data_IF_672849900250
#
_entry.id   IF_672849900250
#
_cell.length_a   1.000
_cell.length_b   1.000
_cell.length_c   1.000
_cell.angle_alpha   90.00
_cell.angle_beta   90.00
_cell.angle_gamma   90.00
#
_symmetry.space_group_name_H-M   'P 1'
#
loop_
_entity.id
_entity.type
_entity.pdbx_description
1 polymer ?
#
# COMPACT_ATOMS: atom_id res chain seq x y z
N UNK A 1 -4.46 19.78 7.15
CA UNK A 1 -3.87 18.80 7.42
C UNK A 1 -3.96 19.03 5.41
N UNK A 2 -3.47 18.00 4.81
CA UNK A 2 -3.29 17.63 3.25
C UNK A 2 -4.42 16.51 3.64
N UNK A 3 -5.42 16.21 2.56
CA UNK A 3 -6.41 14.77 2.31
C UNK A 3 -5.74 13.76 2.58
N UNK A 4 -6.50 13.46 3.86
CA UNK A 4 -6.18 11.59 4.19
C UNK A 4 -6.77 10.87 3.16
N UNK A 5 -5.85 9.94 2.36
CA UNK A 5 -6.52 9.55 0.95
C UNK A 5 -6.26 7.95 1.32
N UNK A 6 -7.40 6.99 0.90
CA UNK A 6 -7.05 5.23 0.88
C UNK A 6 -5.61 5.30 0.43
N UNK A 7 -4.80 4.05 0.89
CA UNK A 7 -3.67 3.68 0.75
C UNK A 7 -2.43 4.49 1.76
N UNK A 8 -2.64 5.52 1.60
CA UNK A 8 -1.79 6.06 2.76
C UNK A 8 -2.23 5.65 4.26
N UNK A 9 -0.93 5.70 5.02
CA UNK A 9 -1.09 5.09 6.45
C UNK A 9 -1.45 6.27 7.36
N UNK A 10 -1.91 6.27 8.15
CA UNK A 10 -1.77 7.15 9.85
C UNK A 10 -1.72 5.79 10.86
N UNK A 11 -0.60 6.92 11.78
CA UNK A 11 0.33 6.32 13.17
C UNK A 11 -0.48 6.80 14.06
N UNK A 12 -0.31 6.23 15.20
CA UNK A 12 -1.23 6.62 16.65
C UNK A 12 0.13 6.77 17.60
N UNK A 13 0.16 7.47 18.76
CA UNK A 13 1.03 7.31 19.91
C UNK A 13 1.57 5.82 19.95
N UNK A 14 0.67 5.11 20.17
CA UNK A 14 0.83 3.75 21.00
C UNK A 14 1.71 3.00 20.27
N UNK A 15 2.41 3.85 18.98
CA UNK A 15 2.71 3.14 17.65
C UNK A 15 1.97 1.94 16.52
N UNK A 16 0.77 2.13 16.74
CA UNK A 16 -0.19 1.43 15.85
C UNK A 16 -0.61 2.12 13.99
N UNK A 17 -0.16 1.72 13.24
CA UNK A 17 -0.38 2.13 12.21
C UNK A 17 -1.23 1.51 11.22
N UNK A 18 -2.66 2.13 11.09
CA UNK A 18 -3.37 1.72 9.62
C UNK A 18 -3.74 2.41 8.38
N UNK A 19 -3.95 1.41 7.73
CA UNK A 19 -4.26 1.82 6.47
C UNK A 19 -5.44 2.64 6.57
N UNK A 20 -5.50 3.69 5.69
CA UNK A 20 -6.95 4.25 5.18
C UNK A 20 -7.61 3.38 4.28
N UNK A 21 -8.82 3.29 4.55
CA UNK A 21 -9.54 2.59 3.59
C UNK A 21 -10.74 2.92 2.53
N UNK A 22 -10.87 4.22 3.57
CA UNK A 22 -12.36 5.13 3.24
C UNK A 22 -11.88 6.64 2.90
N UNK A 23 -11.77 7.20 1.92
CA UNK A 23 -11.17 8.52 2.39
C UNK A 23 -12.21 9.35 3.07
N UNK A 24 -13.86 9.30 3.56
CA UNK A 24 -15.00 9.52 4.06
C UNK A 24 -14.62 9.32 5.11
N UNK A 25 -14.19 10.60 6.42
CA UNK A 25 -14.62 10.24 7.75
C UNK A 25 -15.72 9.76 8.65
N UNK A 26 -15.76 9.39 9.43
CA UNK A 26 -17.64 9.34 9.79
C UNK A 26 -16.62 9.47 11.70
N UNK A 27 -18.79 10.25 12.05
CA UNK A 27 -17.80 10.30 13.73
C UNK A 27 -16.70 11.47 14.05
N UNK A 28 -15.74 11.79 13.27
CA UNK A 28 -14.54 12.49 13.74
C UNK A 28 -13.54 11.59 13.47
N UNK A 29 -13.94 10.29 12.82
CA UNK A 29 -12.56 9.13 12.73
C UNK A 29 -12.47 9.12 11.17
N UNK A 30 -11.11 8.53 11.26
CA UNK A 30 -11.15 7.90 9.97
C UNK A 30 -11.29 6.66 9.99
N UNK A 31 -11.67 6.22 8.78
CA UNK A 31 -12.09 4.51 8.56
C UNK A 31 -10.65 3.84 7.76
N UNK A 32 -9.74 3.06 8.79
CA UNK A 32 -9.27 2.69 8.05
C UNK A 32 -8.91 1.04 8.78
N UNK A 33 -7.62 0.14 8.39
CA UNK A 33 -7.74 -0.95 8.99
C UNK A 33 -6.29 -1.20 9.63
N UNK A 34 -5.90 -1.71 10.57
CA UNK A 34 -4.83 -2.03 11.51
C UNK A 34 -3.83 -2.97 10.69
N UNK A 35 -2.60 -2.23 10.16
CA UNK A 35 -1.75 -3.17 9.21
C UNK A 35 -0.25 -2.97 10.31
N UNK A 36 0.23 -2.55 10.86
CA UNK A 36 1.57 -2.74 11.85
C UNK A 36 1.04 -2.34 12.75
N UNK A 37 1.91 -3.21 13.89
CA UNK A 37 2.11 -1.99 15.32
C UNK A 37 3.59 -2.22 15.55
N UNK A 38 4.18 -0.95 16.65
CA UNK A 38 5.51 -0.90 16.97
C UNK A 38 5.49 -0.98 18.30
N UNK A 39 6.43 -1.60 19.05
CA UNK A 39 6.82 -1.68 20.13
C UNK A 39 7.74 -0.15 20.61
N UNK A 40 6.87 0.31 21.91
CA UNK A 40 7.76 1.57 21.82
C UNK A 40 9.21 1.51 22.41
N UNK A 41 9.66 2.06 21.66
CA UNK A 41 11.33 1.71 22.25
C UNK A 41 12.12 0.56 21.20
N UNK A 42 11.22 -0.31 19.96
CA UNK A 42 11.42 -0.72 18.86
C UNK A 42 11.32 -0.06 17.75
N UNK A 43 13.04 -0.05 16.73
CA UNK A 43 12.87 0.62 15.97
C UNK A 43 11.97 0.04 14.99
N UNK A 44 11.45 -1.06 14.36
CA UNK A 44 10.77 -1.72 13.13
C UNK A 44 8.96 -1.84 13.31
N UNK A 45 8.42 -0.92 12.57
CA UNK A 45 7.37 -2.06 12.80
C UNK A 45 6.69 -3.34 12.35
N UNK A 46 5.77 -4.17 12.95
CA UNK A 46 5.66 -5.98 12.67
C UNK A 46 4.35 -5.43 12.03
N UNK A 47 4.13 -6.48 10.75
CA UNK A 47 3.30 -6.25 10.48
C UNK A 47 2.10 -7.42 10.65
N UNK A 48 1.06 -6.71 10.95
CA UNK A 48 -0.35 -7.46 11.47
C UNK A 48 -1.11 -8.29 10.33
N UNK A 49 -1.46 -9.97 10.56
CA UNK A 49 -2.61 -10.01 9.92
C UNK A 49 -3.97 -9.49 10.02
N UNK A 50 -5.09 -10.31 9.51
CA UNK A 50 -6.21 -9.81 9.86
C UNK A 50 -7.00 -10.24 11.58
N UNK A 51 -6.12 -11.22 12.04
CA UNK A 51 -6.36 -11.83 12.91
C UNK A 51 -5.81 -11.20 14.33
N UNK A 52 -4.98 -10.98 14.01
CA UNK A 52 -4.15 -10.12 14.95
C UNK A 52 -3.99 -8.93 15.06
N UNK A 53 -4.34 -7.87 13.80
CA UNK A 53 -5.09 -6.85 14.16
C UNK A 53 -6.40 -6.88 15.06
N UNK A 54 -7.32 -7.83 14.57
CA UNK A 54 -8.29 -7.76 15.48
C UNK A 54 -7.95 -8.12 16.70
N UNK A 55 -7.42 -8.90 17.05
CA UNK A 55 -6.99 -9.44 18.71
C UNK A 55 -6.21 -7.97 19.28
N UNK A 56 -5.19 -7.63 18.57
CA UNK A 56 -4.89 -6.43 19.44
C UNK A 56 -5.60 -5.47 19.86
N UNK A 57 -6.48 -4.62 19.07
CA UNK A 57 -7.46 -3.87 18.87
C UNK A 57 -8.41 -4.17 20.14
N UNK A 58 -8.91 -5.47 19.96
CA UNK A 58 -10.15 -6.07 20.93
C UNK A 58 -9.57 -6.22 22.51
N UNK A 59 -8.11 -6.67 22.52
CA UNK A 59 -7.66 -6.85 23.86
C UNK A 59 -7.22 -5.27 24.62
N UNK A 60 -6.45 -4.22 23.59
CA UNK A 60 -5.46 -3.46 24.46
C UNK A 60 -5.79 -2.34 23.34
N UNK A 61 -6.74 -1.92 22.76
CA UNK A 61 -6.78 -0.71 22.29
C UNK A 61 -8.78 -0.41 21.83
N UNK A 62 -9.27 -1.11 22.39
CA UNK A 62 -10.66 -1.22 21.85
C UNK A 62 -11.05 0.14 21.32
N UNK A 63 -10.88 0.79 21.63
CA UNK A 63 -11.39 2.74 21.25
C UNK A 63 -11.56 2.68 19.65
N UNK A 64 -10.18 1.74 19.06
CA UNK A 64 -10.07 1.88 17.21
C UNK A 64 -10.77 0.98 16.67
N UNK A 65 -11.89 0.26 17.77
CA UNK A 65 -13.27 -0.52 16.88
C UNK A 65 -14.16 0.74 16.51
N UNK A 66 -14.73 0.11 15.28
CA UNK A 66 -16.01 1.43 15.13
C UNK A 66 -17.21 0.82 14.48
N UNK A 67 -18.33 0.34 14.87
CA UNK A 67 -19.45 0.10 14.25
C UNK A 67 -19.95 1.35 13.25
N UNK A 68 -19.16 1.12 11.77
CA UNK A 68 -19.92 2.37 10.78
C UNK A 68 -21.54 2.15 10.23
N UNK A 69 -21.97 2.58 10.40
CA UNK A 69 -23.68 2.47 10.06
C UNK A 69 -23.77 2.92 8.79
N UNK A 70 -23.05 3.81 7.92
CA UNK A 70 -22.59 3.59 6.18
C UNK A 70 -22.31 2.71 5.69
N UNK A 71 -21.52 1.58 6.21
CA UNK A 71 -21.37 0.41 5.85
C UNK A 71 -21.57 -1.01 6.38
N UNK A 72 -22.56 -0.84 7.01
CA UNK A 72 -23.44 -1.74 7.99
C UNK A 72 -21.91 -3.16 8.11
N UNK A 73 -21.05 -2.26 9.02
CA UNK A 73 -20.15 -3.11 9.22
C UNK A 73 -18.85 -2.79 10.25
N UNK A 74 -18.51 -3.81 11.04
CA UNK A 74 -17.28 -3.67 12.23
C UNK A 74 -15.90 -3.26 11.17
N UNK A 75 -15.32 -2.02 11.73
CA UNK A 75 -14.42 -1.55 10.77
C UNK A 75 -13.21 -0.66 11.86
N UNK A 76 -12.02 -0.57 11.54
CA UNK A 76 -11.14 0.29 11.89
C UNK A 76 -11.64 1.44 12.37
N UNK A 77 -11.34 2.69 13.22
CA UNK A 77 -11.37 3.62 12.98
C UNK A 77 -10.41 4.91 14.12
N UNK A 78 -9.62 5.65 13.80
CA UNK A 78 -8.77 6.30 14.26
C UNK A 78 -9.64 7.84 14.41
N UNK A 79 -9.88 8.00 15.81
CA UNK A 79 -10.06 9.58 15.86
C UNK A 79 -9.35 10.55 15.11
N UNK A 80 -9.46 12.11 14.95
CA UNK A 80 -8.00 12.78 14.16
C UNK A 80 -7.57 13.18 14.88
N UNK A 81 -7.56 13.49 16.35
CA UNK A 81 -7.01 13.64 17.59
C UNK A 81 -6.09 12.90 17.70
N UNK A 82 -5.90 11.76 17.66
CA UNK A 82 -5.37 10.75 17.70
C UNK A 82 -4.03 10.34 17.01
N UNK A 83 -4.38 10.81 15.69
CA UNK A 83 -3.23 11.32 14.66
C UNK A 83 -2.28 11.71 14.72
N UNK A 84 -1.01 11.16 15.05
CA UNK A 84 0.55 11.77 15.44
C UNK A 84 1.01 11.73 14.53
N UNK A 85 0.77 11.32 13.33
CA UNK A 85 1.69 10.88 12.00
C UNK A 85 0.66 10.56 10.93
N UNK A 86 0.72 11.24 9.61
CA UNK A 86 0.12 10.92 8.26
C UNK A 86 1.26 10.18 7.41
N UNK A 87 1.18 9.38 7.14
CA UNK A 87 2.58 8.78 5.98
C UNK A 87 1.47 8.34 4.82
N UNK A 88 1.90 9.39 3.91
CA UNK A 88 1.09 10.13 2.92
C UNK A 88 1.65 9.18 1.28
N UNK A 89 1.35 8.47 0.59
CA UNK A 89 2.06 7.46 -0.55
C UNK A 89 2.62 8.82 -1.96
N UNK A 90 2.32 9.70 -1.50
CA UNK A 90 2.91 10.50 -2.79
C UNK A 90 4.03 11.19 -1.77
N UNK A 91 4.19 11.60 -0.75
CA UNK A 91 4.86 12.48 0.11
C UNK A 91 5.70 11.60 0.02
N UNK A 92 5.86 10.05 0.06
CA UNK A 92 7.04 9.11 0.26
C UNK A 92 7.95 8.82 -1.10
N UNK A 93 7.29 9.08 -1.93
CA UNK A 93 7.59 8.80 -3.49
C UNK A 93 8.26 10.23 -3.61
N UNK A 94 7.98 11.10 -3.52
CA UNK A 94 8.38 12.56 -3.46
C UNK A 94 9.91 12.79 -2.78
N UNK A 95 9.68 12.20 -1.61
CA UNK A 95 11.11 11.96 -1.26
C UNK A 95 12.39 11.19 -1.65
N UNK A 96 11.85 9.89 -1.98
CA UNK A 96 12.80 8.36 -2.83
C UNK A 96 13.22 9.33 -4.39
N UNK A 97 12.64 10.44 -4.63
CA UNK A 97 12.72 11.07 -5.96
C UNK A 97 13.89 11.72 -6.16
N UNK A 98 13.65 12.85 -4.73
CA UNK A 98 14.69 14.00 -4.61
C UNK A 98 15.91 13.54 -3.59
N UNK A 99 15.60 12.58 -2.80
CA UNK A 99 16.77 11.88 -2.02
C UNK A 99 18.19 10.80 -2.00
N UNK A 100 18.89 10.61 -1.68
CA UNK A 100 19.65 9.56 -1.71
C UNK A 100 18.80 8.29 -0.92
N UNK A 101 18.85 6.81 -1.72
CA UNK A 101 18.36 5.76 -1.10
C UNK A 101 20.07 5.00 -0.85
N UNK A 102 19.65 4.02 0.23
CA UNK A 102 21.06 3.16 0.39
C UNK A 102 20.27 1.86 0.26
N UNK A 103 18.92 1.93 0.62
CA UNK A 103 18.15 0.39 0.58
C UNK A 103 18.22 -0.02 -1.06
N UNK A 104 18.48 -1.26 -1.23
CA UNK A 104 18.46 -1.56 -2.55
C UNK A 104 16.52 -1.89 -3.39
N UNK A 105 16.05 -1.79 -2.31
CA UNK A 105 14.52 -2.07 -3.16
C UNK A 105 14.01 -0.49 -2.85
N UNK A 106 14.36 0.01 -2.58
CA UNK A 106 14.12 2.02 -2.86
C UNK A 106 15.19 2.12 -3.68
N UNK A 107 16.05 2.16 -3.95
CA UNK A 107 17.11 1.78 -5.15
C UNK A 107 16.61 1.63 -6.54
N UNK A 108 15.92 0.36 -6.55
CA UNK A 108 15.01 0.02 -7.66
C UNK A 108 13.61 0.42 -7.71
N UNK A 109 12.95 0.72 -6.66
CA UNK A 109 11.38 1.72 -6.47
C UNK A 109 11.90 2.95 -7.58
N UNK A 110 12.95 3.74 -6.95
CA UNK A 110 13.68 5.04 -7.87
C UNK A 110 13.56 5.32 -9.31
N UNK A 111 14.44 4.08 -9.93
CA UNK A 111 14.46 3.51 -10.67
C UNK A 111 13.02 3.32 -11.84
N UNK A 112 12.25 2.58 -11.24
CA UNK A 112 10.81 2.35 -11.69
C UNK A 112 9.82 3.98 -11.83
N UNK A 113 10.12 4.57 -10.73
CA UNK A 113 9.43 5.69 -10.44
C UNK A 113 10.01 6.95 -11.68
N UNK A 114 11.12 6.64 -11.86
CA UNK A 114 11.81 7.47 -12.85
C UNK A 114 11.53 7.45 -14.27
N UNK A 115 11.17 5.56 -14.45
CA UNK A 115 10.72 5.16 -15.99
C UNK A 115 9.85 6.06 -16.30
N UNK A 116 8.87 5.99 -15.45
CA UNK A 116 7.18 7.00 -15.11
C UNK A 116 7.28 7.96 -15.82
N UNK A 117 8.35 8.87 -14.70
CA UNK A 117 8.24 10.52 -14.96
C UNK A 117 8.78 10.29 -16.51
N UNK A 118 9.93 10.19 -16.94
CA UNK A 118 10.27 10.68 -18.29
C UNK A 118 9.72 9.93 -19.33
N UNK A 119 8.25 9.30 -19.06
CA UNK A 119 7.48 9.26 -19.59
C UNK A 119 5.85 9.93 -20.05
N UNK A 120 6.32 10.85 -18.97
CA UNK A 120 5.11 12.02 -19.15
C UNK A 120 3.93 11.55 -17.53
N UNK A 121 4.35 10.66 -17.09
CA UNK A 121 3.80 10.67 -15.20
C UNK A 121 4.28 11.53 -14.33
N UNK A 122 3.43 12.42 -14.33
CA UNK A 122 3.41 13.41 -12.99
C UNK A 122 3.92 12.69 -11.80
N UNK A 123 5.24 13.02 -11.30
CA UNK A 123 5.58 12.78 -10.20
C UNK A 123 4.43 12.64 -8.89
N UNK A 124 4.04 14.05 -8.82
CA UNK A 124 2.99 14.01 -7.83
C UNK A 124 1.28 12.70 -8.12
N UNK A 125 1.64 12.22 -9.10
CA UNK A 125 0.30 11.25 -9.33
C UNK A 125 0.91 10.12 -8.94
N UNK A 126 2.33 9.60 -8.28
CA UNK A 126 2.75 8.63 -8.44
C UNK A 126 2.91 8.12 -6.77
N UNK A 127 2.33 7.66 -5.78
CA UNK A 127 2.15 7.14 -4.99
C UNK A 127 3.20 5.70 -4.30
N UNK A 128 3.62 5.00 -3.43
CA UNK A 128 3.87 4.10 -3.07
C UNK A 128 3.40 3.62 -1.40
N UNK A 129 2.53 2.60 -1.22
CA UNK A 129 1.55 1.83 0.00
C UNK A 129 2.42 0.71 0.65
N UNK A 130 2.18 0.14 1.46
CA UNK A 130 2.68 -0.80 1.98
C UNK A 130 3.86 -0.74 2.62
N UNK A 131 4.44 -1.89 2.66
CA UNK A 131 5.67 -1.86 3.57
C UNK A 131 6.86 -0.48 3.16
N UNK A 132 7.31 -0.21 2.08
CA UNK A 132 7.72 1.11 1.66
C UNK A 132 6.90 2.65 1.99
N UNK A 133 5.96 2.17 1.92
CA UNK A 133 5.57 3.54 2.62
C UNK A 133 6.10 3.89 3.64
N UNK A 134 6.52 2.76 5.02
CA UNK A 134 7.16 3.36 6.08
C UNK A 134 7.70 3.05 6.90
N UNK A 135 8.64 2.12 5.51
CA UNK A 135 10.33 1.90 5.59
C UNK A 135 10.06 0.49 6.54
N UNK A 136 8.97 -0.22 6.15
CA UNK A 136 8.80 -1.69 6.72
C UNK A 136 9.82 -2.77 6.40
N UNK A 137 9.80 -2.43 5.05
CA UNK A 137 10.23 -3.30 3.89
C UNK A 137 11.32 -4.60 3.76
N UNK A 138 11.20 -5.94 3.69
CA UNK A 138 11.77 -6.95 3.58
C UNK A 138 12.61 -7.23 2.27
N UNK A 139 13.39 -7.92 2.07
CA UNK A 139 13.95 -8.38 0.35
C UNK A 139 13.25 -8.50 -0.18
N UNK A 140 12.29 -9.44 0.34
CA UNK A 140 10.53 -10.37 -0.20
C UNK A 140 9.82 -9.07 -0.97
N UNK A 141 9.46 -7.97 -0.17
CA UNK A 141 8.53 -6.72 -0.16
C UNK A 141 8.58 -6.38 -2.02
N UNK A 142 7.60 -6.05 -1.95
CA UNK A 142 6.73 -6.32 -3.39
C UNK A 142 6.89 -4.61 -3.54
N UNK A 143 6.53 -3.90 -4.78
CA UNK A 143 5.88 -2.80 -4.79
C UNK A 143 4.37 -2.25 -5.23
N UNK A 144 4.22 -1.85 -3.95
CA UNK A 144 2.63 -1.36 -4.25
C UNK A 144 2.65 -0.17 -4.75
N UNK A 145 2.58 -0.09 -6.28
CA UNK A 145 2.05 1.50 -6.59
C UNK A 145 0.37 2.25 -6.11
N UNK A 146 0.36 3.48 -6.13
CA UNK A 146 -0.59 3.91 -6.07
C UNK A 146 -1.27 5.19 -7.02
N UNK A 147 -2.25 5.60 -7.71
CA UNK A 147 -2.46 6.79 -8.80
C UNK A 147 -3.78 6.89 -8.12
N UNK A 148 -4.00 8.33 -7.73
CA UNK A 148 -5.30 8.38 -6.91
C UNK A 148 -6.30 9.31 -8.57
N UNK A 149 -5.66 9.11 -9.40
CA UNK A 149 -6.73 9.81 -10.48
C UNK A 149 -7.16 8.19 -11.45
N UNK A 150 -8.18 8.28 -12.20
CA UNK A 150 -8.49 7.20 -13.30
C UNK A 150 -8.02 7.17 -14.37
N UNK A 151 -7.20 8.65 -14.82
CA UNK A 151 -6.57 8.57 -15.99
C UNK A 151 -5.04 8.06 -15.35
N UNK A 152 -4.66 8.62 -14.71
CA UNK A 152 -3.02 8.48 -14.37
C UNK A 152 -3.14 6.64 -13.90
N UNK A 153 -4.14 5.69 -13.26
CA UNK A 153 -3.92 4.48 -13.14
C UNK A 153 -4.31 4.19 -14.38
N UNK A 154 -4.88 4.12 -15.85
CA UNK A 154 -4.81 3.49 -17.09
C UNK A 154 -3.55 3.45 -17.44
N UNK A 155 -2.42 5.25 -17.21
CA UNK A 155 -2.13 5.31 -18.03
C UNK A 155 -0.73 4.28 -17.36
N UNK A 156 -0.57 4.42 -16.09
CA UNK A 156 0.50 3.69 -15.21
C UNK A 156 0.45 1.62 -15.80
N UNK A 157 -0.92 1.44 -16.14
CA UNK A 157 -1.02 0.10 -16.31
C UNK A 157 -1.02 0.20 -17.88
N UNK A 158 -1.17 1.24 -19.33
CA UNK A 158 -0.41 1.05 -20.32
C UNK A 158 1.21 1.10 -20.33
N UNK A 159 1.82 1.90 -19.54
CA UNK A 159 2.82 1.99 -19.35
C UNK A 159 4.01 0.69 -19.04
N UNK A 160 3.21 -0.13 -18.13
CA UNK A 160 3.75 -1.73 -17.65
C UNK A 160 3.36 -2.68 -18.67
N UNK A 161 2.42 -2.26 -19.61
CA UNK A 161 2.22 -3.55 -20.87
C UNK A 161 3.21 -3.33 -22.04
N UNK A 162 3.39 -1.73 -22.35
CA UNK A 162 4.33 -1.46 -23.37
C UNK A 162 5.79 -2.04 -22.61
N UNK A 163 5.97 -1.52 -21.21
CA UNK A 163 7.73 -2.14 -21.22
C UNK A 163 7.66 -3.77 -21.07
N UNK A 164 6.42 -4.02 -20.93
CA UNK A 164 7.06 -5.93 -20.73
C UNK A 164 6.64 -6.30 -22.77
N UNK A 165 5.59 -5.53 -23.43
CA UNK A 165 6.29 -5.81 -24.48
C UNK A 165 7.31 -5.10 -25.05
N UNK A 166 8.13 -4.52 -24.62
CA UNK A 166 9.33 -3.91 -24.91
C UNK A 166 10.66 -4.87 -24.49
N UNK A 167 10.54 -5.54 -23.33
CA UNK A 167 11.65 -6.48 -22.25
C UNK A 167 11.97 -5.32 -21.25
N UNK A 168 11.66 -3.91 -20.83
CA UNK A 168 12.15 -3.05 -20.19
C UNK A 168 11.13 -3.96 -18.92
N UNK A 169 10.31 -4.05 -18.50
CA UNK A 169 10.01 -4.69 -16.92
C UNK A 169 9.92 -5.80 -17.69
N UNK A 170 10.42 -7.20 -17.00
CA UNK A 170 10.32 -8.46 -17.22
C UNK A 170 8.43 -9.33 -16.46
N UNK A 171 7.77 -9.72 -16.98
CA UNK A 171 6.72 -10.30 -17.06
C UNK A 171 6.71 -11.68 -15.39
N UNK A 172 5.85 -11.76 -14.90
CA UNK A 172 6.22 -12.66 -13.95
C UNK A 172 6.15 -14.17 -14.84
N UNK A 173 7.56 -14.74 -14.16
CA UNK A 173 7.49 -16.16 -14.95
C UNK A 173 6.14 -16.90 -13.89
N UNK A 174 6.20 -18.82 -14.18
CA UNK A 174 5.49 -19.75 -13.49
C UNK A 174 5.33 -19.35 -11.94
N UNK A 175 6.90 -19.64 -11.53
CA UNK A 175 6.97 -19.33 -10.39
C UNK A 175 6.31 -17.70 -9.16
N UNK A 176 6.79 -16.83 -10.15
CA UNK A 176 6.34 -15.72 -9.15
C UNK A 176 3.91 -15.59 -9.71
N UNK A 177 4.00 -16.31 -10.50
CA UNK A 177 2.67 -16.32 -10.51
C UNK A 177 2.10 -17.52 -9.75
N UNK A 178 2.81 -18.20 -9.57
CA UNK A 178 2.55 -19.64 -8.16
C UNK A 178 2.19 -19.17 -6.82
N UNK A 179 3.46 -17.95 -6.44
CA UNK A 179 3.60 -17.42 -5.62
C UNK A 179 2.12 -16.11 -5.36
N UNK A 180 1.84 -15.39 -6.42
CA UNK A 180 0.90 -14.71 -6.25
C UNK A 180 -0.25 -15.22 -6.20
N UNK A 181 -0.52 -16.53 -7.02
CA UNK A 181 -2.18 -16.99 -6.36
C UNK A 181 -1.55 -18.07 -5.24
N UNK A 182 -1.33 -18.52 -4.76
CA UNK A 182 -0.95 -18.87 -3.30
C UNK A 182 -0.76 -17.67 -2.21
N UNK A 183 -0.58 -16.62 -2.52
CA UNK A 183 -0.53 -16.00 -1.56
C UNK A 183 -2.27 -15.28 -1.88
N UNK A 184 -2.85 -15.14 -3.11
CA UNK A 184 -4.13 -14.66 -3.18
C UNK A 184 -5.39 -15.91 -2.26
N UNK A 185 -4.50 -16.96 -1.96
CA UNK A 185 -5.80 -17.65 -1.19
C UNK A 185 -7.55 -17.96 -1.97
N UNK A 186 -7.64 -17.56 -3.41
CA UNK A 186 -8.71 -17.43 -3.58
C UNK A 186 -9.87 -18.44 -4.36
N UNK A 187 -10.80 -18.46 -4.62
CA UNK A 187 -11.52 -20.05 -4.67
C UNK A 187 -11.19 -20.16 -6.36
N UNK A 188 -10.23 -19.13 -7.01
CA UNK A 188 -10.29 -19.53 -8.50
C UNK A 188 -9.07 -20.67 -8.66
N UNK A 189 -8.84 -21.16 -10.08
CA UNK A 189 -8.25 -22.07 -10.39
C UNK A 189 -6.61 -21.09 -10.77
N UNK A 190 -5.36 -22.24 -10.55
CA UNK A 190 -4.08 -21.11 -11.13
C UNK A 190 -4.66 -20.89 -13.10
N UNK A 191 -4.76 -21.40 -13.63
CA UNK A 191 -4.97 -20.39 -15.32
C UNK A 191 -6.16 -19.82 -15.35
N UNK A 192 -7.11 -19.53 -14.44
CA UNK A 192 -8.33 -18.90 -14.36
C UNK A 192 -7.58 -17.18 -13.52
N UNK A 193 -7.01 -18.01 -12.39
CA UNK A 193 -6.63 -16.47 -11.51
C UNK A 193 -5.02 -15.86 -12.77
N UNK A 194 -4.62 -16.70 -13.42
CA UNK A 194 -3.59 -16.02 -14.11
C UNK A 194 -4.27 -15.19 -15.17
N UNK A 195 -5.02 -15.37 -15.53
CA UNK A 195 -6.03 -15.21 -17.62
C UNK A 195 -6.64 -13.84 -16.52
N UNK A 196 -7.59 -14.03 -15.46
CA UNK A 196 -7.44 -12.85 -14.61
C UNK A 196 -6.84 -11.61 -14.46
N UNK A 197 -5.43 -12.06 -13.75
CA UNK A 197 -4.63 -10.90 -13.50
C UNK A 197 -4.16 -10.58 -14.38
N UNK A 198 -3.72 -11.29 -15.82
CA UNK A 198 -2.36 -10.34 -16.89
C UNK A 198 -3.27 -9.60 -17.60
N UNK A 199 -4.38 -9.55 -17.88
CA UNK A 199 -4.76 -8.24 -18.28
C UNK A 199 -4.87 -7.21 -17.66
N UNK A 200 -4.65 -7.07 -16.24
CA UNK A 200 -4.49 -5.82 -15.45
C UNK A 200 -3.28 -5.06 -15.79
N UNK A 201 -2.43 -5.90 -16.36
CA UNK A 201 -1.29 -4.84 -16.63
C UNK A 201 -0.48 -4.46 -15.72
N UNK A 202 -0.58 -5.12 -14.25
CA UNK A 202 -0.43 -3.99 -12.82
C UNK A 202 0.84 -5.25 -12.01
N UNK A 203 1.53 -6.48 -12.16
CA UNK A 203 2.41 -7.27 -11.91
C UNK A 203 3.64 -7.17 -12.95
N UNK A 204 4.89 -6.96 -12.80
CA UNK A 204 6.36 -7.08 -13.77
C UNK A 204 7.59 -7.38 -12.26
N UNK A 205 8.64 -7.94 -12.59
CA UNK A 205 9.39 -8.14 -11.89
C UNK A 205 10.60 -7.20 -11.86
#
# INVERSE_FOLDING_TARGET
MLALLPRDFLETAEGLIFAIVDPVPEDGKQLCWLRYAREVGSGRPEKLDTAGAIACLRERFPRYLHHSPRLDAQVHAVPHAAIVRHHSAVARCGALLSGSVSDPLEARLVRLLKYFVARGVPAAELGVTGSLLIGAQTASSDFDLVAYSRPGFARLRGLVAAAQASGEIRALDKAAWLEAWARRGCALGFDEYVWHERRKHNKGL
#
